data_IF_297193595696
#
_entry.id   IF_297193595696
#
_cell.length_a   1.000
_cell.length_b   1.000
_cell.length_c   1.000
_cell.angle_alpha   90.00
_cell.angle_beta   90.00
_cell.angle_gamma   90.00
#
_symmetry.space_group_name_H-M   'P 1'
#
loop_
_entity.id
_entity.type
_entity.pdbx_description
1 polymer ?
#
# COMPACT_ATOMS: atom_id res chain seq x y z
N UNK A 1 -1.36 -4.85 -21.55
CA UNK A 1 -1.93 -4.06 -20.39
C UNK A 1 -1.34 -4.12 -19.08
N UNK A 2 -1.95 -3.90 -17.90
CA UNK A 2 -1.29 -3.54 -16.81
C UNK A 2 -1.77 -5.15 -15.86
N UNK A 3 -3.10 -5.79 -16.27
CA UNK A 3 -3.22 -7.16 -16.10
C UNK A 3 -2.27 -8.14 -16.56
N UNK A 4 -1.79 -8.31 -18.05
CA UNK A 4 -1.11 -8.75 -18.46
C UNK A 4 0.45 -8.57 -18.13
N UNK A 5 0.73 -7.33 -17.54
CA UNK A 5 1.80 -7.51 -16.91
C UNK A 5 2.15 -8.34 -15.59
N UNK A 6 1.17 -7.59 -15.04
CA UNK A 6 1.16 -8.64 -13.61
C UNK A 6 1.08 -10.29 -13.84
N UNK A 7 0.46 -10.89 -14.89
CA UNK A 7 0.17 -11.99 -14.74
C UNK A 7 1.72 -12.75 -15.24
N UNK A 8 2.67 -11.97 -15.85
CA UNK A 8 3.76 -12.40 -16.55
C UNK A 8 4.72 -12.37 -16.00
N UNK A 9 4.91 -11.20 -14.85
CA UNK A 9 5.69 -10.43 -13.79
C UNK A 9 5.18 -12.10 -12.44
N UNK A 10 4.23 -12.41 -12.67
CA UNK A 10 3.99 -13.92 -10.95
C UNK A 10 4.43 -14.92 -12.03
N UNK A 11 4.08 -14.75 -13.37
CA UNK A 11 5.11 -16.28 -13.77
C UNK A 11 6.67 -16.22 -13.76
N UNK A 12 6.96 -14.80 -14.24
CA UNK A 12 8.50 -14.68 -14.07
C UNK A 12 9.02 -14.94 -12.92
N UNK A 13 8.65 -15.02 -11.93
CA UNK A 13 8.68 -14.66 -10.16
C UNK A 13 7.83 -15.95 -9.53
N UNK A 14 8.04 -16.84 -9.97
CA UNK A 14 7.25 -18.24 -9.48
C UNK A 14 5.96 -17.72 -8.41
N UNK A 15 5.54 -16.20 -8.80
CA UNK A 15 4.32 -16.16 -7.47
C UNK A 15 3.36 -16.49 -7.34
N UNK A 16 2.45 -16.90 -6.19
CA UNK A 16 1.03 -17.71 -6.28
C UNK A 16 0.30 -16.28 -6.26
N UNK A 17 0.93 -14.89 -5.36
CA UNK A 17 0.03 -14.22 -4.95
C UNK A 17 0.38 -12.79 -5.19
N UNK A 18 -0.72 -11.74 -5.69
CA UNK A 18 -0.69 -10.68 -5.83
C UNK A 18 -1.69 -9.80 -5.07
N UNK A 19 -1.44 -8.44 -5.01
CA UNK A 19 -2.40 -7.41 -4.26
C UNK A 19 -1.76 -6.77 -2.83
N UNK A 20 -2.75 -6.16 -2.45
CA UNK A 20 -1.99 -5.34 -0.81
C UNK A 20 -2.51 -5.79 0.11
N UNK A 21 -1.74 -5.23 1.12
CA UNK A 21 -1.79 -5.35 2.51
C UNK A 21 -3.00 -4.48 3.16
N UNK A 22 -4.15 -4.80 3.59
CA UNK A 22 -4.98 -3.37 3.86
C UNK A 22 -4.95 -3.45 6.03
N UNK A 23 -4.41 -2.70 6.50
CA UNK A 23 -4.56 -2.58 8.06
C UNK A 23 -6.04 -1.98 8.45
N UNK A 24 -6.75 -2.57 9.06
CA UNK A 24 -8.69 -1.92 9.89
C UNK A 24 -7.88 -1.29 10.77
N UNK A 25 -7.39 0.14 10.56
CA UNK A 25 -6.97 0.60 11.75
C UNK A 25 -8.25 1.97 13.06
N UNK A 26 -9.82 1.64 12.29
CA UNK A 26 -11.04 2.28 12.79
C UNK A 26 -11.69 0.18 13.45
N UNK A 27 -12.04 0.74 14.53
CA UNK A 27 -13.26 -0.34 14.97
C UNK A 27 -14.44 0.40 15.28
N UNK A 28 -14.73 1.64 15.02
CA UNK A 28 -15.78 2.49 15.50
C UNK A 28 -17.22 1.87 15.13
N UNK A 29 -16.78 1.32 13.66
CA UNK A 29 -18.49 1.15 12.74
C UNK A 29 -17.78 -0.19 11.59
N UNK A 30 -18.33 -1.36 12.49
CA UNK A 30 -18.50 -2.35 11.52
C UNK A 30 -19.48 -2.56 10.15
N UNK A 31 -20.21 -2.25 10.28
CA UNK A 31 -20.74 -1.85 8.68
C UNK A 31 -20.43 -1.68 7.69
N UNK A 32 -19.96 0.11 8.37
CA UNK A 32 -19.07 0.93 7.25
C UNK A 32 -17.75 -0.11 6.65
N UNK A 33 -17.35 -0.96 7.81
CA UNK A 33 -16.17 -1.75 7.21
C UNK A 33 -16.37 -3.00 6.51
N UNK A 34 -17.38 -3.69 6.47
CA UNK A 34 -17.75 -4.65 5.68
C UNK A 34 -18.65 -4.01 4.63
N UNK A 35 -18.47 -2.57 4.07
CA UNK A 35 -19.76 -1.97 3.11
C UNK A 35 -17.89 -1.40 2.24
N UNK A 36 -16.96 -1.09 3.01
CA UNK A 36 -16.00 -1.11 2.40
C UNK A 36 -15.23 -1.93 1.50
N UNK A 37 -14.69 -3.68 2.41
CA UNK A 37 -13.97 -4.35 1.90
C UNK A 37 -15.34 -5.01 0.78
N UNK A 38 -16.41 -4.87 0.40
CA UNK A 38 -16.92 -5.14 -0.36
C UNK A 38 -16.69 -4.14 -1.64
N UNK A 39 -16.75 -2.81 -1.42
CA UNK A 39 -16.21 -1.83 -2.46
C UNK A 39 -14.82 -1.93 -3.05
N UNK A 40 -13.96 -2.64 -2.41
CA UNK A 40 -12.89 -2.79 -3.13
C UNK A 40 -12.88 -4.13 -4.00
N UNK A 41 -13.36 -5.40 -3.42
CA UNK A 41 -13.40 -6.49 -3.87
C UNK A 41 -14.48 -6.56 -5.48
N UNK A 42 -15.92 -5.57 -5.00
CA UNK A 42 -16.05 -5.96 -6.07
C UNK A 42 -15.66 -4.96 -7.09
N UNK A 43 -14.87 -3.41 -6.87
CA UNK A 43 -14.37 -3.24 -7.83
C UNK A 43 -13.12 -3.69 -8.43
N UNK A 44 -12.00 -4.37 -7.92
CA UNK A 44 -11.19 -4.85 -8.07
C UNK A 44 -11.60 -6.01 -9.14
N UNK A 45 -12.10 -7.17 -8.74
CA UNK A 45 -13.08 -8.27 -9.78
C UNK A 45 -13.44 -7.55 -11.07
N UNK A 46 -14.32 -6.46 -10.95
CA UNK A 46 -14.95 -6.20 -12.37
C UNK A 46 -13.94 -5.59 -13.34
N UNK A 47 -13.00 -4.73 -12.68
CA UNK A 47 -11.66 -4.09 -13.46
C UNK A 47 -10.71 -5.63 -14.15
N UNK A 48 -10.97 -6.26 -13.35
CA UNK A 48 -9.91 -7.91 -13.92
C UNK A 48 -10.88 -8.24 -15.18
N UNK A 49 -11.79 -8.69 -14.57
CA UNK A 49 -12.83 -9.46 -15.32
C UNK A 49 -12.89 -8.31 -16.88
N UNK A 50 -13.08 -7.27 -16.69
CA UNK A 50 -13.10 -6.46 -18.30
C UNK A 50 -11.68 -6.79 -19.17
N UNK A 51 -10.54 -7.05 -17.88
CA UNK A 51 -8.89 -7.12 -18.89
C UNK A 51 -8.85 -8.26 -20.05
N UNK A 52 -7.61 -7.82 -20.17
CA UNK A 52 -7.14 -9.19 -21.63
C UNK A 52 -6.47 -10.04 -20.64
N UNK A 53 -5.95 -10.14 -19.38
CA UNK A 53 -5.94 -10.99 -18.70
C UNK A 53 -6.50 -11.66 -16.84
N UNK A 54 -7.86 -11.85 -17.56
CA UNK A 54 -8.90 -12.03 -16.52
C UNK A 54 -8.30 -12.81 -15.17
N UNK A 55 -7.56 -14.45 -16.01
CA UNK A 55 -6.90 -15.30 -14.99
C UNK A 55 -6.10 -14.74 -13.71
N UNK A 56 -5.30 -13.24 -13.79
CA UNK A 56 -5.29 -12.95 -12.55
C UNK A 56 -6.24 -12.38 -11.50
N UNK A 57 -7.52 -12.51 -11.76
CA UNK A 57 -7.91 -12.88 -10.35
C UNK A 57 -7.84 -13.74 -9.36
N UNK A 58 -7.39 -15.29 -9.93
CA UNK A 58 -7.18 -16.52 -9.36
C UNK A 58 -5.89 -16.75 -7.96
N UNK A 59 -5.11 -15.57 -8.58
CA UNK A 59 -4.01 -15.20 -7.41
C UNK A 59 -4.48 -13.59 -6.74
N UNK A 60 -5.54 -12.97 -7.32
CA UNK A 60 -5.65 -12.21 -6.39
C UNK A 60 -5.69 -12.27 -4.54
N UNK A 61 -5.75 -11.78 -4.00
CA UNK A 61 -5.32 -11.69 -2.31
C UNK A 61 -5.19 -10.27 -1.69
N UNK A 62 -6.78 -9.19 -1.95
CA UNK A 62 -6.59 -8.23 -0.66
C UNK A 62 -6.03 -8.87 0.53
N UNK A 63 -5.58 -8.81 1.44
CA UNK A 63 -5.03 -9.33 2.84
C UNK A 63 -5.78 -8.15 3.54
N UNK A 64 -6.88 -8.20 4.10
CA UNK A 64 -7.81 -7.36 5.31
C UNK A 64 -6.41 -8.10 6.65
N UNK A 65 -6.40 -7.39 7.43
CA UNK A 65 -5.63 -7.24 8.89
C UNK A 65 -6.10 -6.82 10.12
N UNK A 66 -6.66 -7.52 10.51
CA UNK A 66 -7.83 -7.45 11.59
C UNK A 66 -7.22 -7.76 13.52
N UNK A 67 -7.22 -6.77 13.96
CA UNK A 67 -6.60 -6.84 15.09
C UNK A 67 -7.05 -5.79 16.49
N UNK A 68 -8.37 -5.75 16.64
CA UNK A 68 -8.45 -4.71 17.28
C UNK A 68 -7.69 -4.12 18.53
N UNK A 69 -6.86 -4.89 19.09
CA UNK A 69 -6.51 -5.00 20.10
C UNK A 69 -4.78 -3.96 20.09
N UNK A 70 -4.18 -4.14 18.84
CA UNK A 70 -2.97 -3.50 18.75
C UNK A 70 -3.06 -2.74 17.29
N UNK A 71 -4.39 -2.74 16.40
CA UNK A 71 -4.37 -1.81 15.33
C UNK A 71 -5.47 -0.66 15.37
N UNK A 72 -6.05 -0.94 16.26
CA UNK A 72 -7.48 0.62 16.82
C UNK A 72 -6.48 1.54 16.94
N UNK A 73 -6.04 2.77 16.01
CA UNK A 73 -5.65 4.37 16.08
C UNK A 73 -4.17 3.85 16.16
N UNK A 74 -3.92 2.93 15.69
CA UNK A 74 -2.18 2.49 15.49
C UNK A 74 -1.78 3.75 14.60
N UNK A 75 -0.51 4.11 15.12
CA UNK A 75 0.43 5.38 14.17
C UNK A 75 1.11 4.30 12.84
N UNK A 76 1.36 4.94 11.44
CA UNK A 76 1.97 4.80 10.53
C UNK A 76 3.32 4.19 11.24
N UNK A 77 4.12 4.72 12.03
CA UNK A 77 5.29 4.23 12.49
C UNK A 77 4.79 2.65 12.78
N UNK A 78 4.29 2.58 13.50
CA UNK A 78 4.19 1.11 14.26
C UNK A 78 3.51 0.35 13.44
N UNK A 79 2.56 0.55 12.29
CA UNK A 79 2.39 0.04 11.04
C UNK A 79 3.49 -0.36 10.41
N UNK A 80 4.32 0.40 10.04
CA UNK A 80 5.36 0.02 9.02
C UNK A 80 6.56 -1.46 9.62
N UNK A 81 6.28 -0.79 11.32
CA UNK A 81 7.37 -1.52 11.81
C UNK A 81 6.67 -3.29 11.80
N UNK A 82 5.30 -3.42 11.97
CA UNK A 82 4.17 -4.44 11.92
C UNK A 82 4.80 -5.03 10.31
N UNK A 83 4.42 -4.17 9.17
CA UNK A 83 4.63 -4.74 7.90
C UNK A 83 6.03 -4.93 7.67
N UNK A 84 6.59 -4.86 7.97
CA UNK A 84 8.02 -4.69 7.55
C UNK A 84 8.78 -6.07 8.16
N UNK A 85 8.16 -6.45 9.32
CA UNK A 85 8.58 -7.67 9.96
C UNK A 85 8.03 -8.84 8.83
N UNK A 86 6.28 -8.84 8.97
CA UNK A 86 5.64 -10.07 7.88
C UNK A 86 6.55 -9.56 6.84
N UNK A 87 6.64 -8.79 6.15
CA UNK A 87 7.32 -8.61 4.90
C UNK A 87 8.54 -9.43 4.54
N UNK A 88 9.95 -9.67 5.53
CA UNK A 88 10.96 -9.98 5.92
C UNK A 88 11.18 -11.42 6.69
N UNK A 89 9.94 -12.01 6.81
CA UNK A 89 9.68 -13.03 7.62
C UNK A 89 9.92 -14.26 6.64
N UNK A 90 10.96 -15.31 6.57
CA UNK A 90 11.44 -16.37 5.46
C UNK A 90 9.62 -17.13 5.65
N UNK A 91 9.16 -17.58 6.39
CA UNK A 91 7.69 -18.13 7.06
C UNK A 91 6.72 -17.58 6.01
N UNK A 92 6.65 -16.17 6.08
CA UNK A 92 5.95 -14.92 5.18
C UNK A 92 6.10 -15.75 3.46
N UNK A 93 6.97 -15.43 3.51
CA UNK A 93 7.11 -15.60 1.82
C UNK A 93 6.94 -17.19 1.19
N UNK A 94 7.53 -18.21 2.09
CA UNK A 94 7.03 -19.22 2.01
C UNK A 94 5.64 -19.89 1.90
N UNK A 95 5.00 -19.26 2.77
CA UNK A 95 3.51 -19.71 2.69
C UNK A 95 2.90 -19.05 1.73
N UNK A 96 3.22 -17.74 1.18
CA UNK A 96 2.58 -16.30 0.19
C UNK A 96 2.93 -16.95 -1.43
N UNK A 97 4.45 -17.35 -1.60
CA UNK A 97 4.85 -17.49 -2.75
C UNK A 97 5.58 -18.80 -2.43
N UNK A 98 4.95 -19.85 -2.28
CA UNK A 98 5.55 -21.68 -2.43
C UNK A 98 6.29 -21.69 -3.75
N UNK A 99 6.09 -21.40 -4.49
CA UNK A 99 6.76 -21.81 -5.82
C UNK A 99 7.94 -21.02 -6.23
N UNK A 100 8.24 -19.57 -5.19
CA UNK A 100 9.24 -18.98 -5.95
C UNK A 100 10.26 -19.34 -5.16
N UNK A 101 11.58 -19.40 -6.66
CA UNK A 101 12.70 -20.19 -6.02
C UNK A 101 13.72 -19.28 -5.88
N UNK A 102 13.68 -17.68 -5.81
CA UNK A 102 15.21 -16.80 -5.55
C UNK A 102 13.90 -15.52 -4.64
N UNK A 103 13.93 -15.91 -3.49
CA UNK A 103 13.62 -14.97 -1.89
C UNK A 103 14.92 -14.27 -1.46
N UNK A 104 15.47 -13.50 -2.15
CA UNK A 104 16.25 -12.24 -1.50
C UNK A 104 15.55 -10.96 -1.35
N UNK A 105 15.48 -10.31 -0.32
CA UNK A 105 15.55 -9.10 -0.08
C UNK A 105 15.20 -8.18 -1.33
N UNK A 106 16.57 -7.89 -2.38
CA UNK A 106 16.95 -7.72 -3.76
C UNK A 106 15.29 -8.41 -4.84
N UNK A 107 15.33 -9.29 -4.50
CA UNK A 107 14.20 -10.34 -5.51
C UNK A 107 12.67 -9.38 -5.03
N UNK A 108 12.54 -9.27 -4.08
CA UNK A 108 11.20 -8.67 -3.50
C UNK A 108 11.04 -7.16 -3.68
N UNK A 109 12.20 -6.91 -3.10
CA UNK A 109 12.31 -5.06 -3.50
C UNK A 109 11.61 -4.40 -5.18
N UNK A 110 11.27 -5.25 -5.76
CA UNK A 110 10.24 -4.55 -7.37
C UNK A 110 9.02 -5.20 -6.60
N UNK A 111 8.81 -5.58 -5.54
CA UNK A 111 6.94 -6.69 -5.95
C UNK A 111 6.39 -5.64 -4.75
N UNK A 112 5.04 -4.95 -4.92
CA UNK A 112 4.51 -3.85 -4.70
C UNK A 112 3.56 -4.61 -3.29
N UNK A 113 3.53 -6.19 -3.32
CA UNK A 113 3.14 -6.60 -1.82
C UNK A 113 3.96 -6.40 -0.78
N UNK A 114 4.86 -5.92 -1.05
CA UNK A 114 6.20 -6.31 0.38
C UNK A 114 6.67 -4.82 0.60
N UNK A 115 6.46 -3.85 -0.11
CA UNK A 115 6.90 -2.61 -0.21
C UNK A 115 5.74 -2.04 0.46
N UNK A 116 4.59 -1.74 -0.05
CA UNK A 116 3.69 -1.22 0.34
C UNK A 116 2.62 -1.44 0.79
N UNK A 117 1.65 -0.90 1.86
CA UNK A 117 0.42 -1.56 2.35
C UNK A 117 -0.33 -0.32 2.63
N UNK A 118 -1.96 -0.55 2.56
CA UNK A 118 -2.90 0.57 3.06
C UNK A 118 -3.56 0.63 4.12
N UNK A 119 -3.47 1.97 4.49
CA UNK A 119 -3.99 2.04 5.94
C UNK A 119 -5.43 2.63 5.55
N UNK A 120 -6.19 1.84 6.63
CA UNK A 120 -7.76 2.38 7.03
C UNK A 120 -8.21 3.04 8.33
N UNK A 121 -8.06 4.32 8.26
CA UNK A 121 -8.20 4.80 9.53
C UNK A 121 -9.87 5.73 9.45
N UNK A 122 -10.31 5.97 10.50
CA UNK A 122 -11.53 6.47 10.54
C UNK A 122 -12.10 7.54 9.47
N UNK A 123 -10.63 8.45 8.86
CA UNK A 123 -11.38 8.91 8.06
C UNK A 123 -11.20 8.11 6.91
N UNK A 124 -10.33 7.55 6.18
CA UNK A 124 -10.58 6.19 4.86
C UNK A 124 -11.96 5.80 5.19
N UNK A 125 -12.16 5.09 6.18
CA UNK A 125 -13.08 4.11 6.00
C UNK A 125 -14.68 5.04 5.20
N UNK A 126 -14.87 6.18 5.98
CA UNK A 126 -15.84 6.81 6.18
C UNK A 126 -15.96 7.66 4.46
N UNK A 127 -14.63 7.74 4.46
CA UNK A 127 -14.54 8.63 2.93
C UNK A 127 -14.88 7.41 1.28
N UNK A 128 -14.43 6.17 1.66
CA UNK A 128 -15.12 4.98 0.82
C UNK A 128 -16.20 4.46 1.11
N UNK A 129 -16.94 4.00 2.66
CA UNK A 129 -17.51 3.31 2.81
C UNK A 129 -19.50 4.32 2.47
N UNK A 130 -19.23 5.49 2.70
CA UNK A 130 -20.40 6.34 2.52
C UNK A 130 -19.95 7.33 1.57
N UNK A 131 -19.53 6.95 0.31
CA UNK A 131 -19.61 7.75 -1.00
C UNK A 131 -19.68 6.91 -1.99
N UNK A 132 -21.08 7.11 -2.28
CA UNK A 132 -22.03 5.73 -3.64
C UNK A 132 -21.22 6.38 -5.04
N UNK A 133 -20.43 7.31 -5.13
CA UNK A 133 -19.91 7.67 -6.75
C UNK A 133 -18.76 7.19 -6.46
N UNK A 134 -17.82 6.75 -5.36
CA UNK A 134 -16.84 6.23 -4.88
C UNK A 134 -15.18 7.10 -5.16
N UNK A 135 -15.39 8.59 -5.21
CA UNK A 135 -14.51 9.17 -5.10
C UNK A 135 -13.62 9.39 -3.67
N UNK A 136 -13.86 8.26 -2.83
CA UNK A 136 -13.58 7.95 -1.76
C UNK A 136 -11.85 7.91 -2.12
N UNK A 137 -10.92 7.72 -0.64
CA UNK A 137 -9.51 7.81 -0.31
C UNK A 137 -9.11 6.56 0.75
N UNK A 138 -8.36 5.96 0.09
CA UNK A 138 -7.43 5.50 1.39
C UNK A 138 -6.01 5.89 1.53
N UNK A 139 -5.20 5.79 2.56
CA UNK A 139 -4.11 6.08 2.75
C UNK A 139 -2.56 4.72 2.42
N UNK A 140 -2.39 5.17 1.34
CA UNK A 140 -1.06 4.27 0.85
C UNK A 140 -0.31 4.48 1.20
N UNK A 141 0.94 3.87 1.96
CA UNK A 141 1.66 4.13 3.25
C UNK A 141 3.03 3.18 2.45
N UNK A 142 4.30 4.09 2.05
CA UNK A 142 5.48 3.11 2.27
C UNK A 142 6.10 2.71 2.83
N UNK A 143 6.38 1.83 3.19
CA UNK A 143 6.39 0.56 4.06
C UNK A 143 7.97 0.74 4.77
N UNK A 144 8.85 1.07 3.55
CA UNK A 144 10.42 1.03 3.76
C UNK A 144 10.70 2.28 3.99
N UNK A 145 10.19 3.78 3.70
CA UNK A 145 10.81 5.33 3.77
C UNK A 145 10.90 5.33 5.29
N UNK A 146 12.32 6.34 5.10
CA UNK A 146 12.55 7.12 6.12
C UNK A 146 12.43 8.27 6.08
N UNK A 147 12.73 9.54 6.61
CA UNK A 147 12.76 10.60 6.73
C UNK A 147 14.32 10.95 6.42
N UNK A 148 14.19 12.19 5.52
CA UNK A 148 15.68 12.51 5.40
C UNK A 148 16.32 13.19 6.22
N UNK A 149 15.96 13.40 7.94
CA UNK A 149 16.65 13.44 8.34
C UNK A 149 17.23 12.23 9.02
N UNK A 150 16.72 10.83 9.20
CA UNK A 150 17.03 9.55 9.65
C UNK A 150 18.45 9.29 8.35
N UNK A 151 18.12 9.43 6.63
CA UNK A 151 19.11 9.05 6.08
C UNK A 151 20.27 9.86 6.01
N UNK A 152 20.45 11.49 5.90
CA UNK A 152 21.31 12.47 5.60
C UNK A 152 21.94 13.22 6.77
N UNK A 153 22.93 12.44 7.70
CA UNK A 153 23.13 12.77 8.59
C UNK A 153 23.50 14.70 8.56
N UNK A 154 23.13 15.21 9.79
CA UNK A 154 23.00 16.65 9.68
C UNK A 154 21.94 17.67 8.53
N UNK A 155 21.30 17.14 8.14
CA UNK A 155 20.60 17.37 7.39
C UNK A 155 18.95 18.47 7.95
N UNK A 156 19.06 18.18 9.31
CA UNK A 156 18.04 19.02 10.32
C UNK A 156 18.41 20.77 10.01
N UNK A 157 20.16 20.77 10.10
CA UNK A 157 20.60 21.53 10.00
C UNK A 157 21.39 22.37 9.34
N UNK A 158 21.07 21.96 8.25
CA UNK A 158 21.01 22.57 6.51
C UNK A 158 19.80 23.70 6.35
N UNK A 159 20.34 24.44 5.07
CA UNK A 159 20.12 25.72 4.60
C UNK A 159 18.17 24.93 3.93
N UNK A 160 18.65 23.63 3.23
CA UNK A 160 17.85 23.69 2.36
C UNK A 160 16.80 22.59 3.49
N UNK A 161 16.50 22.36 4.20
CA UNK A 161 16.13 21.40 5.33
C UNK A 161 15.62 22.92 6.63
N UNK A 162 15.38 24.45 6.31
CA UNK A 162 14.91 25.42 7.03
C UNK A 162 13.67 26.31 5.47
N UNK A 163 14.23 26.24 4.86
CA UNK A 163 13.22 26.28 3.09
C UNK A 163 12.28 25.46 2.99
N UNK A 164 12.62 24.15 2.97
CA UNK A 164 11.80 23.23 2.94
C UNK A 164 10.39 22.61 4.25
N UNK A 165 10.54 23.84 4.73
CA UNK A 165 9.42 23.36 6.28
C UNK A 165 7.98 23.03 6.29
N UNK A 166 8.15 22.16 5.96
CA UNK A 166 6.25 21.83 5.75
C UNK A 166 5.85 21.95 7.20
N UNK A 167 3.83 21.78 7.14
CA UNK A 167 3.44 21.68 8.43
C UNK A 167 3.40 20.18 8.38
N UNK A 168 3.24 20.05 9.92
CA UNK A 168 4.52 18.48 10.18
C UNK A 168 3.06 17.37 10.25
N UNK A 169 3.40 16.30 9.47
CA UNK A 169 2.54 15.23 9.31
C UNK A 169 3.18 14.05 10.04
N UNK A 170 2.49 13.32 11.00
CA UNK A 170 3.06 12.49 12.09
C UNK A 170 4.78 13.05 12.26
N UNK A 171 4.75 14.14 12.76
CA UNK A 171 6.26 14.80 13.24
C UNK A 171 7.34 14.69 12.43
N UNK A 172 6.52 14.46 10.95
CA UNK A 172 8.05 14.63 9.60
C UNK A 172 7.83 15.97 9.30
N UNK A 173 8.39 17.16 8.22
CA UNK A 173 7.95 18.04 7.84
C UNK A 173 8.60 18.35 6.46
N UNK A 174 9.41 17.06 5.84
CA UNK A 174 9.58 17.16 4.99
C UNK A 174 8.54 16.78 4.01
N UNK A 175 8.90 17.33 2.72
CA UNK A 175 7.67 17.18 1.22
C UNK A 175 7.19 15.27 1.40
N UNK A 176 8.22 14.84 1.47
CA UNK A 176 7.69 13.54 1.46
C UNK A 176 7.49 13.14 3.12
N UNK A 177 6.59 12.07 2.93
CA UNK A 177 6.48 11.94 4.48
C UNK A 177 5.63 9.96 4.47
N UNK A 178 6.44 9.67 3.52
CA UNK A 178 6.11 8.18 3.20
C UNK A 178 4.79 7.71 3.01
N UNK A 179 3.58 8.26 3.25
CA UNK A 179 2.62 8.01 2.77
C UNK A 179 1.61 8.57 1.86
N UNK A 180 1.30 8.76 0.94
CA UNK A 180 -0.37 10.16 -0.03
C UNK A 180 -1.59 9.22 0.33
N UNK A 181 -2.44 9.86 -0.24
CA UNK A 181 -4.27 9.44 -0.28
C UNK A 181 -4.29 9.19 -1.82
N UNK A 182 -4.55 8.01 -1.95
CA UNK A 182 -4.74 7.47 -3.40
C UNK A 182 -6.26 7.20 -3.21
N UNK A 183 -7.05 7.25 -4.09
CA UNK A 183 -8.25 7.47 -4.51
C UNK A 183 -8.97 5.94 -4.67
N UNK A 184 -9.98 5.22 -3.96
CA UNK A 184 -10.22 3.95 -3.71
C UNK A 184 -10.52 2.81 -5.39
N UNK A 185 -10.81 3.58 -6.02
CA UNK A 185 -10.52 3.50 -7.61
C UNK A 185 -9.27 2.71 -8.22
N UNK A 186 -7.97 3.62 -7.36
CA UNK A 186 -6.64 3.15 -7.75
C UNK A 186 -6.33 1.75 -7.11
N UNK A 187 -7.47 1.34 -6.20
CA UNK A 187 -7.06 -0.28 -5.51
C UNK A 187 -7.32 -1.60 -6.42
N UNK A 188 -6.41 -1.63 -7.28
CA UNK A 188 -6.40 -2.65 -8.49
C UNK A 188 -5.74 -2.83 -8.99
N UNK A 189 -5.65 -3.73 -10.50
CA UNK A 189 -4.88 -4.17 -10.96
C UNK A 189 -3.70 -2.95 -11.72
N UNK A 190 -4.27 -2.16 -11.87
CA UNK A 190 -3.22 -0.77 -13.12
C UNK A 190 -2.54 -0.18 -11.91
N UNK A 191 -2.90 0.12 -10.71
CA UNK A 191 -1.98 0.90 -9.81
C UNK A 191 -1.03 -0.32 -9.54
N UNK A 192 -1.61 -1.79 -9.19
CA UNK A 192 -0.28 -2.32 -8.49
C UNK A 192 0.48 -2.71 -9.74
N UNK A 193 0.32 -2.89 -11.22
CA UNK A 193 1.10 -2.29 -12.18
C UNK A 193 2.06 -1.69 -11.93
N UNK A 194 1.79 -0.39 -11.95
CA UNK A 194 2.42 0.98 -11.85
C UNK A 194 3.71 0.97 -10.53
N UNK A 195 3.20 0.38 -9.46
CA UNK A 195 3.94 0.62 -8.01
C UNK A 195 4.96 -0.57 -8.53
N UNK A 196 5.35 -1.82 -9.41
CA UNK A 196 5.83 -2.62 -9.53
C UNK A 196 6.87 -2.64 -10.66
N UNK A 197 6.84 -0.93 -11.16
CA UNK A 197 7.59 -0.20 -11.87
C UNK A 197 9.29 -0.10 -11.31
N UNK A 198 9.94 0.66 -11.76
CA UNK A 198 11.06 1.20 -11.28
C UNK A 198 10.91 2.38 -10.01
N UNK A 199 11.91 2.41 -8.95
CA UNK A 199 12.27 2.74 -7.68
C UNK A 199 11.43 4.49 -7.87
N UNK A 200 11.40 5.23 -8.91
CA UNK A 200 11.22 6.44 -9.10
C UNK A 200 9.88 6.65 -9.25
N UNK A 201 9.04 5.71 -9.31
CA UNK A 201 7.74 5.43 -9.88
C UNK A 201 6.63 6.72 -8.17
N UNK A 202 6.87 6.19 -7.00
CA UNK A 202 6.40 6.59 -5.76
C UNK A 202 7.18 8.28 -6.02
N UNK A 203 7.64 8.72 -6.39
CA UNK A 203 7.61 10.21 -6.10
C UNK A 203 6.58 10.85 -7.62
N UNK A 204 6.34 10.19 -8.66
CA UNK A 204 5.75 10.28 -9.61
C UNK A 204 4.42 10.90 -9.63
N UNK A 205 3.69 9.50 -8.47
CA UNK A 205 2.53 9.42 -7.66
C UNK A 205 2.30 10.21 -6.90
N UNK A 206 3.72 10.56 -5.94
CA UNK A 206 3.53 10.73 -4.83
C UNK A 206 2.64 12.57 -4.98
N UNK A 207 1.79 12.61 -3.45
CA UNK A 207 0.92 14.41 -3.38
C UNK A 207 1.35 14.13 -1.94
N UNK A 208 1.62 15.05 -1.20
CA UNK A 208 1.73 15.50 0.17
C UNK A 208 0.46 15.47 0.73
N UNK A 209 0.00 14.92 1.62
CA UNK A 209 -1.33 14.67 2.35
C UNK A 209 -1.63 16.51 2.81
N UNK A 210 -2.49 16.93 2.89
CA UNK A 210 -3.66 16.45 3.02
C UNK A 210 -4.32 15.95 1.11
N UNK A 211 -3.69 16.45 0.47
CA UNK A 211 -4.04 16.70 -0.74
C UNK A 211 -4.13 14.89 -1.58
N UNK A 212 -5.00 14.76 -2.68
CA UNK A 212 -5.59 13.71 -3.40
C UNK A 212 -4.82 13.62 -5.15
#
# INVERSE_FOLDING_TARGET
>A
SPAAQIRDGLREMKHDKWGWIIYRCTYSDDSAWVRFRHIIEENSRRAIAESDAPEIADSLQWTFVEDRATLDSASRESLRARFRAWATAPETIRSEQPRAEYISSFALAGVPRYHYFIQVDEEALRSVADDPQGHGHVNFVYADWEPLSAVVPGYENSEEAAEDMHEPIDGCRDEDVGWMKISSHMIGPDFYDIMSGLPDVWHACYRRPPAI
#
